data_IF_950444670779
#
_entry.id   IF_950444670779
#
_cell.length_a   1.000
_cell.length_b   1.000
_cell.length_c   1.000
_cell.angle_alpha   90.00
_cell.angle_beta   90.00
_cell.angle_gamma   90.00
#
_symmetry.space_group_name_H-M   'P 1'
#
loop_
_entity.id
_entity.type
_entity.pdbx_description
1 polymer ?
#
# COMPACT_ATOMS: atom_id res chain seq x y z
N UNK A 1 73.50 24.92 10.52
CA UNK A 1 72.12 24.63 10.99
C UNK A 1 70.86 25.43 11.99
N UNK A 2 71.46 26.66 11.87
CA UNK A 2 70.31 27.08 12.65
C UNK A 2 69.57 28.11 12.16
N UNK A 3 69.58 28.13 10.72
CA UNK A 3 68.71 29.35 10.00
C UNK A 3 67.83 28.19 9.94
N UNK A 4 67.66 26.81 9.68
CA UNK A 4 66.61 25.93 9.42
C UNK A 4 65.56 26.15 10.20
N UNK A 5 65.53 26.02 11.52
CA UNK A 5 64.54 26.06 12.64
C UNK A 5 63.93 27.44 12.62
N UNK A 6 64.62 28.41 12.71
CA UNK A 6 63.76 30.08 12.42
C UNK A 6 62.93 29.92 10.87
N UNK A 7 63.38 29.18 9.57
CA UNK A 7 62.77 28.97 8.65
C UNK A 7 61.27 28.13 8.77
N UNK A 8 61.37 26.92 9.78
CA UNK A 8 60.43 26.21 10.05
C UNK A 8 59.21 26.57 10.87
N UNK A 9 59.71 27.61 11.78
CA UNK A 9 59.07 28.44 12.62
C UNK A 9 57.66 29.53 11.76
N UNK A 10 58.96 30.35 10.82
CA UNK A 10 58.24 30.85 10.08
C UNK A 10 57.22 30.67 8.85
N UNK A 11 57.48 29.53 8.41
CA UNK A 11 56.12 28.47 7.26
C UNK A 11 55.41 28.00 8.37
N UNK A 12 55.91 27.85 9.22
CA UNK A 12 54.03 27.34 10.20
C UNK A 12 53.23 28.57 10.42
N UNK A 13 53.82 29.62 10.89
CA UNK A 13 53.50 30.37 11.14
C UNK A 13 52.36 31.38 10.35
N UNK A 14 53.48 31.33 8.90
CA UNK A 14 52.24 31.77 7.50
C UNK A 14 51.07 30.55 7.08
N UNK A 15 51.53 29.30 7.25
CA UNK A 15 50.80 28.15 6.97
C UNK A 15 49.32 28.43 7.76
N UNK A 16 49.30 28.66 9.20
CA UNK A 16 48.45 28.83 10.60
C UNK A 16 47.86 30.01 9.88
N UNK A 17 48.38 31.00 9.22
CA UNK A 17 47.43 32.45 9.09
C UNK A 17 46.53 31.96 7.99
N UNK A 18 47.45 31.67 6.21
CA UNK A 18 46.86 31.23 5.34
C UNK A 18 45.45 29.63 5.94
N UNK A 19 45.60 28.89 6.53
CA UNK A 19 44.79 28.20 6.92
C UNK A 19 43.94 28.44 7.73
N UNK A 20 43.86 29.50 8.42
CA UNK A 20 42.69 29.91 9.56
C UNK A 20 41.70 30.85 8.97
N UNK A 21 42.64 31.63 7.81
CA UNK A 21 42.20 32.73 7.18
C UNK A 21 40.72 31.78 6.38
N UNK A 22 41.48 30.48 5.56
CA UNK A 22 40.49 29.78 4.48
C UNK A 22 39.80 29.34 5.24
N UNK A 23 40.23 28.73 6.21
CA UNK A 23 39.22 28.08 7.07
C UNK A 23 37.92 28.92 7.76
N UNK A 24 38.33 29.70 7.95
CA UNK A 24 37.46 30.83 8.26
C UNK A 24 36.63 31.69 7.32
N UNK A 25 37.25 31.51 5.92
CA UNK A 25 36.18 31.98 5.10
C UNK A 25 35.08 31.30 4.54
N UNK A 26 35.30 30.16 4.56
CA UNK A 26 34.08 28.71 4.59
C UNK A 26 33.32 28.55 5.55
N UNK A 27 32.98 30.16 6.04
CA UNK A 27 31.96 30.30 7.08
C UNK A 27 30.82 29.55 7.02
N UNK A 28 30.24 28.93 7.68
CA UNK A 28 29.38 27.76 7.90
C UNK A 28 27.49 28.43 8.01
N UNK A 29 27.98 29.79 8.17
CA UNK A 29 26.48 30.40 8.60
C UNK A 29 25.29 30.28 7.91
N UNK A 30 25.21 30.70 6.41
CA UNK A 30 24.53 30.41 5.36
C UNK A 30 23.93 28.78 5.51
N UNK A 31 24.98 27.66 5.44
CA UNK A 31 24.82 26.28 5.43
C UNK A 31 24.05 25.91 6.80
N UNK A 32 24.05 26.54 7.92
CA UNK A 32 23.45 26.12 9.02
C UNK A 32 21.75 27.26 8.91
N UNK A 33 21.72 27.61 8.50
CA UNK A 33 20.22 28.73 7.90
C UNK A 33 19.47 27.88 7.30
N UNK A 34 20.45 27.10 6.28
CA UNK A 34 19.58 26.37 5.40
C UNK A 34 19.37 25.27 5.35
N UNK A 35 19.99 24.80 6.26
CA UNK A 35 19.82 23.15 7.44
C UNK A 35 18.71 23.70 8.53
N UNK A 36 18.25 24.31 8.88
CA UNK A 36 17.50 24.76 9.90
C UNK A 36 15.99 25.27 9.27
N UNK A 37 16.08 25.79 7.92
CA UNK A 37 14.86 26.09 7.06
C UNK A 37 14.68 24.34 6.22
N UNK A 38 14.98 23.76 5.70
CA UNK A 38 14.87 22.49 5.32
C UNK A 38 14.41 21.66 6.55
N UNK A 39 14.82 21.76 7.90
CA UNK A 39 14.21 20.99 9.06
C UNK A 39 12.90 21.70 9.38
N UNK A 40 12.56 23.12 9.00
CA UNK A 40 11.46 23.65 9.26
C UNK A 40 10.54 23.32 8.20
N UNK A 41 10.31 23.42 6.85
CA UNK A 41 10.08 22.55 6.11
C UNK A 41 9.37 21.00 6.07
N UNK A 42 10.47 20.82 6.25
CA UNK A 42 9.95 19.12 6.47
C UNK A 42 9.62 18.73 7.30
N UNK A 43 8.96 19.58 8.77
CA UNK A 43 8.31 19.08 9.68
C UNK A 43 6.95 20.00 9.52
N UNK A 44 6.65 20.92 8.20
CA UNK A 44 5.74 21.35 8.19
C UNK A 44 5.08 20.54 7.44
N UNK A 45 5.73 20.09 6.15
CA UNK A 45 5.27 18.83 5.30
C UNK A 45 4.57 17.78 5.64
N UNK A 46 5.35 16.57 7.25
CA UNK A 46 4.26 16.23 8.30
C UNK A 46 3.06 16.88 8.86
N UNK A 47 3.66 18.18 9.30
CA UNK A 47 2.25 18.92 10.04
C UNK A 47 1.25 19.08 9.11
N UNK A 48 1.05 19.27 7.88
CA UNK A 48 0.21 19.19 6.95
C UNK A 48 -0.37 17.88 6.34
N UNK A 49 1.03 16.68 6.17
CA UNK A 49 0.30 15.12 5.54
C UNK A 49 -1.13 14.84 7.05
N UNK A 50 -0.62 15.07 8.40
CA UNK A 50 -1.22 14.83 9.50
C UNK A 50 -2.30 15.32 9.92
N UNK A 51 -2.68 16.12 8.99
CA UNK A 51 -3.91 17.26 9.21
C UNK A 51 -4.84 16.79 8.35
N UNK A 52 -4.06 16.38 6.53
CA UNK A 52 -5.34 16.17 5.66
C UNK A 52 -5.52 14.77 5.86
N UNK A 53 -4.67 13.52 6.52
CA UNK A 53 -5.00 12.58 6.85
C UNK A 53 -5.94 12.50 8.35
N UNK A 54 -6.25 13.26 8.74
CA UNK A 54 -7.04 13.20 10.04
C UNK A 54 -8.38 13.57 9.48
N UNK A 55 -8.28 14.64 8.24
CA UNK A 55 -9.35 15.09 7.63
C UNK A 55 -10.26 13.93 6.79
N UNK A 56 -9.24 13.25 6.20
CA UNK A 56 -9.77 11.96 5.56
C UNK A 56 -10.51 10.84 6.14
N UNK A 57 -9.86 10.80 7.44
CA UNK A 57 -10.51 9.83 8.57
C UNK A 57 -11.79 10.58 8.70
N UNK A 58 -12.14 11.76 9.03
CA UNK A 58 -13.14 12.51 9.67
C UNK A 58 -14.32 12.57 8.62
N UNK A 59 -13.67 12.31 7.47
CA UNK A 59 -14.75 12.26 6.15
C UNK A 59 -15.09 11.05 6.28
N UNK A 60 -14.37 9.63 6.45
CA UNK A 60 -14.28 8.66 6.21
C UNK A 60 -15.40 7.93 7.21
N UNK A 61 -15.57 8.21 8.77
CA UNK A 61 -16.19 8.18 9.28
C UNK A 61 -17.73 8.64 9.34
N UNK A 62 -17.32 9.97 8.89
CA UNK A 62 -19.17 10.57 8.51
C UNK A 62 -19.67 9.54 7.38
N UNK A 63 -18.72 9.43 6.59
CA UNK A 63 -19.44 8.34 5.06
C UNK A 63 -19.72 7.06 5.68
N UNK A 64 -19.38 5.91 6.73
CA UNK A 64 -18.71 5.16 7.10
C UNK A 64 -20.62 4.98 7.76
N UNK A 65 -20.60 6.49 8.82
CA UNK A 65 -21.52 6.47 9.51
C UNK A 65 -23.26 6.52 8.72
N UNK A 66 -23.14 6.91 7.57
CA UNK A 66 -23.87 7.34 6.56
C UNK A 66 -24.41 5.93 5.96
N UNK A 67 -23.58 5.27 5.25
CA UNK A 67 -23.65 3.78 4.77
C UNK A 67 -24.33 3.03 6.17
N UNK A 68 -24.13 2.95 7.20
CA UNK A 68 -24.64 2.16 8.58
C UNK A 68 -26.38 2.63 8.69
N UNK A 69 -26.46 3.91 8.45
CA UNK A 69 -27.79 4.10 8.65
C UNK A 69 -28.53 3.89 7.39
N UNK A 70 -28.24 3.89 5.86
CA UNK A 70 -28.94 3.52 4.98
C UNK A 70 -29.13 1.81 4.67
N UNK A 71 -28.07 1.25 5.64
CA UNK A 71 -28.11 -0.24 5.80
C UNK A 71 -29.45 -0.53 6.92
N UNK A 72 -29.57 0.28 7.68
CA UNK A 72 -30.41 -0.31 8.96
C UNK A 72 -31.79 0.28 8.03
N UNK A 73 -31.93 1.53 7.43
CA UNK A 73 -33.03 1.63 6.99
C UNK A 73 -33.70 0.68 5.88
N UNK A 74 -32.77 -0.14 4.99
CA UNK A 74 -33.18 -1.16 4.15
C UNK A 74 -33.30 -2.14 4.88
N UNK A 75 -32.81 -2.25 5.92
CA UNK A 75 -33.20 -3.59 6.56
C UNK A 75 -34.71 -3.66 7.26
N UNK A 76 -34.61 -2.41 7.99
CA UNK A 76 -36.19 -1.74 8.36
C UNK A 76 -37.36 -1.79 7.79
N UNK A 77 -37.11 -1.07 6.35
CA UNK A 77 -37.89 -1.86 5.22
C UNK A 77 -38.26 -2.84 4.57
N UNK A 78 -36.92 -3.83 4.68
CA UNK A 78 -37.35 -5.48 4.39
C UNK A 78 -37.93 -5.77 5.74
N UNK A 79 -37.48 -6.15 6.90
CA UNK A 79 -38.46 -6.23 7.87
C UNK A 79 -40.01 -5.56 8.23
N UNK A 80 -40.65 -4.40 7.79
CA UNK A 80 -41.75 -3.98 7.24
C UNK A 80 -42.48 -4.59 6.13
N UNK A 81 -41.50 -4.71 5.33
CA UNK A 81 -42.39 -5.16 4.27
C UNK A 81 -42.54 -7.00 4.09
N UNK A 82 -41.85 -7.73 5.12
CA UNK A 82 -42.04 -9.19 5.36
C UNK A 82 -43.36 -9.15 6.03
N UNK A 83 -43.62 -8.33 7.19
CA UNK A 83 -44.77 -7.96 8.02
C UNK A 83 -46.23 -8.07 7.30
N UNK A 84 -45.61 -6.88 6.30
CA UNK A 84 -47.09 -6.27 5.51
C UNK A 84 -47.58 -7.13 4.23
N UNK A 85 -46.46 -8.01 3.95
CA UNK A 85 -46.57 -9.30 2.72
C UNK A 85 -46.97 -10.62 3.16
N UNK A 86 -46.50 -10.90 4.10
CA UNK A 86 -46.74 -11.96 5.01
C UNK A 86 -48.25 -11.81 5.87
N UNK A 87 -49.05 -11.90 5.30
CA UNK A 87 -50.85 -11.26 5.48
C UNK A 87 -51.05 -12.29 6.68
N UNK A 88 -51.55 -12.26 7.85
CA UNK A 88 -51.74 -13.33 8.65
C UNK A 88 -52.80 -13.92 8.27
N UNK A 89 -52.82 -15.42 7.53
CA UNK A 89 -53.84 -15.77 7.35
C UNK A 89 -53.43 -16.40 5.65
N UNK A 90 -52.58 -16.19 4.89
CA UNK A 90 -52.48 -17.23 3.69
C UNK A 90 -51.14 -17.69 3.80
N UNK A 91 -50.37 -17.89 5.11
CA UNK A 91 -49.22 -19.02 5.13
C UNK A 91 -49.98 -19.67 6.26
N UNK A 92 -51.00 -19.83 6.96
CA UNK A 92 -51.64 -20.47 7.89
C UNK A 92 -51.86 -21.60 6.88
N UNK A 93 -53.12 -21.39 6.17
CA UNK A 93 -53.51 -22.23 4.78
C UNK A 93 -52.65 -23.23 4.22
N UNK A 94 -51.53 -22.97 3.88
CA UNK A 94 -50.83 -23.72 3.50
C UNK A 94 -50.04 -24.69 4.21
N UNK A 95 -49.43 -24.28 5.44
CA UNK A 95 -49.03 -24.95 6.17
C UNK A 95 -49.93 -26.15 7.38
N UNK A 96 -51.06 -26.63 6.86
CA UNK A 96 -51.96 -27.83 7.37
C UNK A 96 -51.05 -28.97 7.27
N UNK A 97 -50.28 -29.51 8.18
CA UNK A 97 -49.12 -30.59 8.58
C UNK A 97 -49.47 -31.51 8.31
N UNK A 98 -48.96 -32.14 7.18
CA UNK A 98 -48.18 -33.23 6.59
C UNK A 98 -47.56 -33.85 7.82
N UNK A 99 -47.88 -34.28 9.09
CA UNK A 99 -46.65 -34.65 10.26
C UNK A 99 -47.62 -36.02 9.77
N UNK A 100 -47.22 -37.01 8.76
CA UNK A 100 -46.81 -38.50 8.52
C UNK A 100 -45.42 -38.71 9.58
N UNK A 101 -45.40 -38.71 10.79
CA UNK A 101 -44.11 -39.36 11.65
C UNK A 101 -44.03 -40.75 11.69
N UNK A 102 -43.04 -41.37 10.31
CA UNK A 102 -42.86 -42.74 10.09
C UNK A 102 -42.12 -43.49 8.91
N UNK A 103 -41.07 -42.03 9.21
CA UNK A 103 -39.59 -42.81 8.03
C UNK A 103 -38.21 -41.76 8.18
N UNK A 104 -37.70 -42.05 9.38
CA UNK A 104 -36.83 -42.33 9.49
C UNK A 104 -35.92 -43.50 10.82
N UNK A 105 -36.29 -44.42 10.21
CA UNK A 105 -35.60 -45.55 11.06
C UNK A 105 -33.97 -45.21 10.43
N UNK A 106 -33.15 -44.43 11.49
CA UNK A 106 -31.95 -45.50 11.73
C UNK A 106 -31.29 -46.09 10.84
N UNK A 107 -30.44 -45.70 10.11
CA UNK A 107 -29.01 -46.36 9.45
C UNK A 107 -27.86 -45.82 10.26
N UNK A 108 -27.80 -46.14 11.47
CA UNK A 108 -26.48 -45.76 11.59
C UNK A 108 -25.68 -47.51 11.56
N UNK A 109 -24.76 -47.11 10.37
CA UNK A 109 -23.18 -48.05 10.88
C UNK A 109 -22.73 -47.98 8.84
N UNK A 110 -21.88 -47.56 9.34
CA UNK A 110 -20.78 -47.53 8.32
C UNK A 110 -19.51 -47.00 8.99
N UNK A 111 -19.15 -48.45 9.30
CA UNK A 111 -17.18 -48.07 9.46
C UNK A 111 -16.13 -47.68 8.04
N UNK A 112 -16.02 -46.50 8.26
CA UNK A 112 -14.78 -46.48 7.50
C UNK A 112 -13.55 -45.68 7.99
N UNK A 113 -12.42 -46.37 8.39
CA UNK A 113 -11.17 -45.98 8.87
C UNK A 113 -10.83 -44.71 9.07
N UNK A 114 -10.14 -44.77 10.02
CA UNK A 114 -8.96 -43.92 10.81
C UNK A 114 -7.65 -43.61 9.68
N UNK A 115 -7.59 -42.12 10.05
CA UNK A 115 -6.56 -41.56 9.65
C UNK A 115 -6.29 -40.22 10.67
N UNK A 116 -5.25 -40.90 11.55
CA UNK A 116 -4.77 -39.72 12.95
C UNK A 116 -4.37 -38.46 12.48
N UNK A 117 -5.19 -37.25 12.68
CA UNK A 117 -4.58 -36.27 12.76
C UNK A 117 -5.09 -35.04 13.28
N UNK A 118 -4.84 -34.91 14.68
CA UNK A 118 -5.02 -33.56 15.55
C UNK A 118 -6.06 -32.77 15.66
N UNK A 119 -7.31 -33.05 16.21
CA UNK A 119 -8.05 -31.91 16.50
C UNK A 119 -7.40 -30.53 17.48
N UNK A 120 -7.22 -29.32 16.79
CA UNK A 120 -6.80 -28.32 18.14
C UNK A 120 -7.58 -27.11 17.05
N UNK A 121 -8.70 -26.31 17.32
CA UNK A 121 -8.97 -24.89 17.16
C UNK A 121 -8.57 -23.98 16.27
N UNK A 122 -9.57 -23.48 16.09
CA UNK A 122 -10.46 -23.06 14.92
C UNK A 122 -9.46 -21.83 15.58
N UNK A 123 -8.51 -20.76 14.97
CA UNK A 123 -7.69 -19.88 15.38
C UNK A 123 -7.78 -19.08 13.59
N UNK A 124 -8.53 -18.43 13.01
CA UNK A 124 -8.20 -17.52 12.15
C UNK A 124 -6.80 -16.58 11.87
N UNK A 125 -6.11 -17.36 11.14
CA UNK A 125 -4.52 -16.97 11.25
C UNK A 125 -4.61 -16.14 10.29
N UNK A 126 -3.68 -14.51 10.90
CA UNK A 126 -3.98 -13.21 9.76
C UNK A 126 -2.78 -13.97 8.45
N UNK A 127 -3.34 -13.37 7.41
CA UNK A 127 -2.31 -13.71 6.26
C UNK A 127 -0.79 -13.53 6.21
N UNK A 128 -0.35 -14.76 5.82
CA UNK A 128 1.27 -15.13 5.85
C UNK A 128 1.98 -13.85 4.87
N UNK A 129 1.54 -12.66 4.42
CA UNK A 129 1.94 -11.91 4.25
C UNK A 129 2.96 -10.95 4.65
N UNK A 130 3.24 -11.20 5.64
CA UNK A 130 4.51 -10.55 7.03
C UNK A 130 5.53 -11.71 7.07
N UNK A 131 5.95 -12.80 6.83
CA UNK A 131 6.86 -13.31 6.47
C UNK A 131 8.49 -12.81 6.51
N UNK A 132 9.27 -13.06 7.86
CA UNK A 132 10.41 -12.18 7.64
C UNK A 132 11.48 -12.67 6.83
N UNK A 133 11.83 -12.25 5.84
CA UNK A 133 12.51 -13.12 4.88
C UNK A 133 14.25 -13.19 5.43
N UNK A 134 14.99 -14.06 5.31
CA UNK A 134 16.40 -14.06 5.19
C UNK A 134 17.01 -12.64 4.45
N UNK A 135 18.19 -12.51 5.27
CA UNK A 135 18.61 -10.64 4.41
C UNK A 135 18.79 -10.88 3.37
N UNK A 136 19.28 -11.91 2.26
CA UNK A 136 19.77 -12.61 1.48
C UNK A 136 18.25 -12.71 0.68
N UNK A 137 17.48 -12.85 0.86
CA UNK A 137 16.42 -13.01 0.04
C UNK A 137 15.43 -11.90 -0.14
N UNK A 138 15.30 -11.19 -1.59
CA UNK A 138 14.77 -9.98 -1.93
C UNK A 138 12.91 -9.99 -1.60
N UNK A 139 12.59 -9.04 -1.07
CA UNK A 139 11.03 -8.94 -0.80
C UNK A 139 10.12 -8.97 -2.01
N UNK A 140 8.80 -9.30 -1.69
CA UNK A 140 7.97 -9.93 -3.05
C UNK A 140 7.82 -8.64 -3.26
N UNK A 141 7.68 -7.51 -2.60
CA UNK A 141 7.15 -5.87 -3.58
C UNK A 141 9.04 -5.60 -3.89
N UNK A 142 10.24 -5.85 -4.38
CA UNK A 142 10.99 -5.23 -4.78
C UNK A 142 11.08 -5.14 -5.83
N UNK A 143 11.40 -3.94 -6.74
CA UNK A 143 11.80 -3.83 -8.12
C UNK A 143 12.11 -4.44 -8.70
N UNK A 144 13.12 -5.62 -8.72
CA UNK A 144 13.79 -6.53 -8.61
C UNK A 144 13.31 -7.65 -8.80
N UNK A 145 12.26 -8.39 -8.08
CA UNK A 145 11.59 -9.39 -7.87
C UNK A 145 10.61 -9.92 -8.94
N UNK A 146 11.40 -10.89 -9.85
CA UNK A 146 10.94 -11.51 -11.07
C UNK A 146 11.86 -10.63 -12.46
N UNK A 147 12.47 -10.37 -12.01
CA UNK A 147 14.00 -9.59 -13.24
C UNK A 147 14.77 -10.44 -12.93
N UNK A 148 15.04 -11.62 -13.66
CA UNK A 148 16.55 -12.15 -14.02
C UNK A 148 17.30 -10.99 -15.13
N UNK A 149 18.12 -10.31 -14.46
CA UNK A 149 19.33 -10.35 -15.34
C UNK A 149 20.10 -11.18 -15.94
N UNK A 150 20.22 -11.03 -17.33
CA UNK A 150 20.60 -12.40 -17.82
C UNK A 150 21.76 -11.43 -18.32
N UNK A 151 23.35 -11.85 -17.90
CA UNK A 151 24.51 -11.33 -18.43
C UNK A 151 25.16 -12.58 -19.27
N UNK A 152 25.15 -12.04 -20.35
CA UNK A 152 26.18 -12.60 -21.10
C UNK A 152 26.08 -14.27 -21.69
N UNK A 153 25.86 -15.10 -22.62
CA UNK A 153 26.40 -15.35 -23.73
C UNK A 153 25.11 -15.95 -25.10
N UNK A 154 25.42 -15.44 -26.03
CA UNK A 154 25.41 -16.24 -27.55
C UNK A 154 25.34 -15.44 -28.82
N UNK A 155 25.46 -15.95 -29.52
CA UNK A 155 26.06 -14.96 -30.98
C UNK A 155 24.59 -15.03 -31.77
N UNK A 156 24.87 -13.88 -32.63
CA UNK A 156 24.28 -13.54 -33.72
C UNK A 156 23.70 -14.69 -34.81
N UNK A 157 22.40 -14.09 -34.98
CA UNK A 157 21.58 -14.24 -36.11
C UNK A 157 20.68 -12.87 -36.43
N UNK A 158 20.79 -11.56 -37.60
CA UNK A 158 19.62 -10.99 -37.57
C UNK A 158 18.86 -11.44 -38.99
N UNK A 159 18.19 -10.68 -39.45
CA UNK A 159 17.27 -9.54 -39.67
C UNK A 159 15.78 -9.99 -39.70
N UNK A 160 15.12 -8.52 -39.42
CA UNK A 160 14.69 -7.90 -40.31
C UNK A 160 14.06 -6.55 -39.89
N UNK A 161 14.74 -5.77 -40.17
CA UNK A 161 13.97 -3.93 -40.09
C UNK A 161 12.58 -3.64 -40.51
N UNK A 162 11.51 -3.37 -40.27
CA UNK A 162 10.78 -1.66 -40.35
C UNK A 162 10.54 -1.09 -39.64
N UNK A 163 11.12 0.25 -39.62
CA UNK A 163 10.92 1.13 -38.45
C UNK A 163 9.38 1.75 -38.54
N UNK A 164 8.90 1.56 -37.17
CA UNK A 164 7.67 2.81 -37.27
C UNK A 164 8.16 3.93 -36.75
N UNK A 165 7.84 4.91 -37.85
CA UNK A 165 8.27 5.99 -38.14
C UNK A 165 6.53 7.05 -37.29
N UNK A 166 7.33 8.37 -36.42
CA UNK A 166 6.91 8.73 -35.49
C UNK A 166 5.72 10.05 -36.33
N UNK A 167 4.78 10.10 -36.26
CA UNK A 167 3.55 10.87 -36.44
C UNK A 167 2.42 11.25 -35.24
N UNK A 168 2.03 12.61 -35.33
CA UNK A 168 1.83 12.91 -33.72
C UNK A 168 0.12 12.72 -34.21
N UNK A 169 -0.61 12.26 -32.94
CA UNK A 169 -2.07 12.42 -32.90
C UNK A 169 -2.52 13.78 -32.67
N UNK A 170 -3.79 13.77 -34.77
CA UNK A 170 -4.44 15.07 -34.03
C UNK A 170 -5.85 14.80 -33.79
N UNK A 171 -6.18 15.76 -32.90
CA UNK A 171 -6.85 15.92 -32.49
C UNK A 171 -8.64 16.47 -33.68
N UNK A 172 -9.31 15.82 -33.90
CA UNK A 172 -10.76 15.85 -33.97
C UNK A 172 -11.48 16.86 -33.77
N UNK A 173 -11.82 17.47 -33.61
CA UNK A 173 -13.06 18.83 -33.36
C UNK A 173 -14.05 18.53 -33.97
N UNK A 174 -15.51 17.32 -33.65
CA UNK A 174 -16.19 17.72 -34.74
C UNK A 174 -17.09 18.92 -34.07
N UNK A 175 -17.69 19.46 -35.01
CA UNK A 175 -18.10 21.05 -34.88
C UNK A 175 -19.15 20.74 -35.53
N UNK A 176 -20.07 20.21 -34.75
CA UNK A 176 -21.68 20.52 -35.33
C UNK A 176 -22.42 21.53 -35.51
N UNK A 177 -22.86 22.40 -36.30
CA UNK A 177 -23.74 23.69 -36.17
C UNK A 177 -24.73 23.72 -37.79
N UNK A 178 -25.75 24.35 -37.56
CA UNK A 178 -26.50 23.82 -38.12
C UNK A 178 -27.38 24.73 -39.57
N UNK A 179 -27.90 24.20 -40.10
CA UNK A 179 -29.42 24.74 -41.09
C UNK A 179 -30.16 24.01 -41.50
#
# INVERSE_FOLDING_TARGET
MENIWLVSIAALVVGTIIGFLMGRSTGSNNKQAELAEQLENAQQDLESYRAEVAEHFEKTASLVNNLTNSYKDVHEHLASGAQGLCQPGTIDLALEPAMTPNKLEKSEDAEATTETGSETDTAAEPPRDYAPKAPEEEGTLSETFGLKEEKDQSEEEAPTEQPISDAPLQAEEEKVKPA
#
